data_IF_014028424726
#
_entry.id   IF_014028424726
#
_cell.length_a   1.000
_cell.length_b   1.000
_cell.length_c   1.000
_cell.angle_alpha   90.00
_cell.angle_beta   90.00
_cell.angle_gamma   90.00
#
_symmetry.space_group_name_H-M   'P 1'
#
loop_
_entity.id
_entity.type
_entity.pdbx_description
1 polymer ?
#
# COMPACT_ATOMS: atom_id res chain seq x y z
N UNK A 1 -13.72 -19.58 9.83
CA UNK A 1 -13.48 -20.37 8.33
C UNK A 1 -14.35 -20.56 7.64
N UNK A 2 -15.78 -21.25 8.11
CA UNK A 2 -16.87 -21.20 7.12
C UNK A 2 -17.49 -20.30 6.51
N UNK A 3 -17.61 -19.15 7.15
CA UNK A 3 -17.60 -18.03 5.67
C UNK A 3 -17.11 -17.33 4.76
N UNK A 4 -15.63 -17.55 5.34
CA UNK A 4 -14.94 -17.34 4.31
C UNK A 4 -14.72 -18.54 3.21
N UNK A 5 -14.80 -19.46 3.15
CA UNK A 5 -15.53 -20.61 2.25
C UNK A 5 -16.55 -20.31 1.66
N UNK A 6 -17.66 -19.83 2.22
CA UNK A 6 -19.39 -19.36 1.74
C UNK A 6 -18.70 -18.21 0.63
N UNK A 7 -17.79 -17.28 0.94
CA UNK A 7 -17.68 -16.36 0.35
C UNK A 7 -16.78 -16.66 -1.14
N UNK A 8 -15.77 -17.33 -0.55
CA UNK A 8 -15.32 -17.83 -1.71
C UNK A 8 -15.64 -18.53 -2.80
N UNK A 9 -16.85 -19.32 -2.41
CA UNK A 9 -17.58 -20.37 -3.27
C UNK A 9 -18.65 -19.23 -4.47
N UNK A 10 -19.41 -18.43 -3.22
CA UNK A 10 -20.07 -17.54 -3.98
C UNK A 10 -19.13 -16.67 -4.90
N UNK A 11 -17.94 -16.40 -4.79
CA UNK A 11 -17.35 -15.23 -5.73
C UNK A 11 -16.29 -15.60 -6.61
N UNK A 12 -16.57 -16.97 -7.02
CA UNK A 12 -15.57 -18.18 -7.44
C UNK A 12 -15.31 -17.42 -8.90
N UNK A 13 -16.34 -16.75 -9.61
CA UNK A 13 -16.49 -16.18 -10.98
C UNK A 13 -15.37 -15.33 -11.19
N UNK A 14 -14.57 -14.83 -10.21
CA UNK A 14 -13.09 -13.88 -10.35
C UNK A 14 -12.36 -14.57 -9.46
N UNK A 15 -12.24 -14.96 -8.93
CA UNK A 15 -11.28 -15.73 -7.93
C UNK A 15 -10.52 -16.85 -8.49
N UNK A 16 -8.89 -17.24 -8.54
CA UNK A 16 -8.38 -18.33 -8.93
C UNK A 16 -8.74 -19.10 -8.41
N UNK A 17 -9.73 -20.00 -8.58
CA UNK A 17 -10.19 -21.08 -7.79
C UNK A 17 -11.08 -21.94 -8.92
N UNK A 18 -10.54 -23.02 -9.08
CA UNK A 18 -11.33 -23.75 -9.72
C UNK A 18 -12.75 -24.83 -9.77
N UNK A 19 -12.63 -24.91 -8.39
CA UNK A 19 -13.65 -25.49 -8.05
C UNK A 19 -14.41 -25.00 -6.67
N UNK A 20 -15.76 -25.28 -6.22
CA UNK A 20 -15.92 -24.93 -5.06
C UNK A 20 -14.95 -26.11 -3.75
N UNK A 21 -14.87 -24.90 -2.60
CA UNK A 21 -14.18 -25.42 -1.80
C UNK A 21 -14.95 -26.60 -0.69
N UNK A 22 -14.70 -27.40 0.21
CA UNK A 22 -15.29 -28.34 0.97
C UNK A 22 -15.41 -27.76 2.58
N UNK A 23 -15.46 -27.81 3.27
CA UNK A 23 -15.26 -27.86 4.52
C UNK A 23 -13.52 -28.62 5.01
N UNK A 24 -13.58 -30.00 4.56
CA UNK A 24 -12.24 -30.62 4.33
C UNK A 24 -11.28 -29.70 3.35
N UNK A 25 -11.00 -29.26 2.81
CA UNK A 25 -10.44 -28.39 1.91
C UNK A 25 -9.54 -26.92 2.99
N UNK A 26 -10.98 -26.24 3.42
CA UNK A 26 -10.95 -25.16 3.88
C UNK A 26 -10.10 -25.46 5.36
N UNK A 27 -10.47 -26.63 5.95
CA UNK A 27 -9.77 -27.06 7.39
C UNK A 27 -8.67 -27.38 6.70
N UNK A 28 -8.21 -28.26 6.21
CA UNK A 28 -6.79 -28.41 4.99
C UNK A 28 -6.00 -27.02 5.07
N UNK A 29 -6.72 -26.14 4.61
CA UNK A 29 -5.77 -25.12 3.93
C UNK A 29 -5.30 -24.08 5.36
N UNK A 30 -6.00 -24.07 6.43
CA UNK A 30 -6.00 -23.11 7.85
C UNK A 30 -4.81 -24.46 8.42
N UNK A 31 -5.11 -25.64 8.58
CA UNK A 31 -4.19 -26.36 9.44
C UNK A 31 -2.99 -26.49 8.86
N UNK A 32 -2.76 -26.67 7.57
CA UNK A 32 -1.30 -27.45 6.87
C UNK A 32 -0.95 -25.63 6.34
N UNK A 33 -1.31 -24.75 5.56
CA UNK A 33 -1.15 -23.40 4.97
C UNK A 33 -0.85 -22.38 6.51
N UNK A 34 -2.06 -22.27 7.03
CA UNK A 34 -2.14 -21.07 7.80
C UNK A 34 -1.59 -20.67 9.01
N UNK A 35 -2.32 -22.47 9.61
CA UNK A 35 -1.01 -22.12 11.28
C UNK A 35 0.80 -22.35 11.39
N UNK A 36 0.98 -22.61 10.56
CA UNK A 36 2.38 -22.50 10.00
C UNK A 36 2.84 -21.34 10.19
N UNK A 37 2.04 -20.45 9.69
CA UNK A 37 2.99 -19.17 9.57
C UNK A 37 3.10 -18.73 10.67
N UNK A 38 2.16 -18.71 12.00
CA UNK A 38 2.54 -17.98 12.61
C UNK A 38 3.68 -18.23 13.80
N UNK A 39 4.35 -19.38 13.51
CA UNK A 39 6.23 -19.53 14.06
C UNK A 39 7.00 -19.22 13.03
N UNK A 40 6.47 -18.73 11.59
CA UNK A 40 8.23 -17.93 10.74
C UNK A 40 8.03 -16.49 11.53
N UNK A 41 9.19 -16.32 11.34
CA UNK A 41 9.70 -14.80 11.03
C UNK A 41 9.38 -14.59 10.00
N UNK A 42 9.55 -14.59 8.96
CA UNK A 42 9.36 -14.14 7.63
C UNK A 42 8.76 -15.08 6.96
N UNK A 43 7.04 -15.43 7.40
CA UNK A 43 6.01 -16.22 6.66
C UNK A 43 5.34 -15.54 4.75
N UNK A 44 5.19 -16.50 3.84
CA UNK A 44 5.03 -16.15 2.85
C UNK A 44 3.74 -15.68 2.70
N UNK A 45 3.14 -15.50 3.76
CA UNK A 45 1.79 -14.48 3.73
C UNK A 45 1.16 -14.45 5.20
N UNK A 46 0.77 -12.98 5.35
CA UNK A 46 0.29 -12.35 6.59
C UNK A 46 -1.53 -12.11 6.02
N UNK A 47 -2.02 -12.88 6.77
CA UNK A 47 -3.61 -13.06 6.27
C UNK A 47 -4.27 -12.08 7.94
N UNK A 48 -5.45 -11.54 7.65
CA UNK A 48 -6.14 -10.68 8.58
C UNK A 48 -7.62 -10.99 8.36
N UNK A 49 -8.04 -10.93 8.95
CA UNK A 49 -10.09 -10.98 9.20
C UNK A 49 -10.02 -9.02 9.60
N UNK A 50 -11.02 -8.46 8.52
CA UNK A 50 -11.85 -7.89 8.32
C UNK A 50 -13.17 -7.33 9.11
N UNK A 51 -13.12 -7.10 10.20
CA UNK A 51 -14.02 -7.14 11.02
C UNK A 51 -14.73 -5.63 10.95
N UNK A 52 -16.31 -5.45 11.34
CA UNK A 52 -17.03 -4.21 11.67
C UNK A 52 -17.82 -4.48 12.61
N UNK A 53 -17.29 -3.78 13.66
CA UNK A 53 -18.19 -3.91 14.86
C UNK A 53 -18.39 -5.41 15.22
N UNK A 54 -16.80 -5.85 15.39
CA UNK A 54 -16.71 -7.52 15.96
C UNK A 54 -17.16 -8.25 14.64
N UNK A 55 -18.45 -8.11 13.91
CA UNK A 55 -18.81 -8.60 13.14
C UNK A 55 -17.44 -9.30 11.78
N UNK A 56 -17.26 -10.42 11.42
CA UNK A 56 -16.10 -10.55 10.01
C UNK A 56 -17.29 -10.70 9.15
N UNK A 57 -16.49 -9.50 8.64
CA UNK A 57 -17.06 -8.76 6.93
C UNK A 57 -15.73 -9.01 5.94
N UNK A 58 -15.24 -9.80 6.30
CA UNK A 58 -13.78 -9.74 5.01
C UNK A 58 -12.86 -10.79 5.48
N UNK A 59 -12.06 -10.98 4.37
CA UNK A 59 -10.64 -11.87 4.80
C UNK A 59 -9.88 -11.72 3.76
N UNK A 60 -8.61 -11.36 4.29
CA UNK A 60 -6.81 -11.29 3.12
C UNK A 60 -6.08 -10.97 3.95
N UNK A 61 -4.82 -9.98 2.86
CA UNK A 61 -3.71 -9.81 3.66
C UNK A 61 -2.47 -9.53 2.55
N UNK A 62 -1.67 -9.95 2.73
CA UNK A 62 -0.32 -9.88 2.17
C UNK A 62 0.14 -10.72 1.61
N UNK A 63 -0.09 -11.52 0.31
CA UNK A 63 0.35 -12.91 -0.14
C UNK A 63 1.72 -12.88 -0.61
N UNK A 64 1.72 -13.66 -1.14
CA UNK A 64 3.08 -13.85 -2.34
C UNK A 64 4.62 -13.39 -1.91
N UNK A 65 4.83 -13.27 -0.34
CA UNK A 65 5.59 -12.05 -0.03
C UNK A 65 7.31 -12.46 -0.67
N UNK A 66 7.37 -11.52 -1.00
CA UNK A 66 9.00 -11.00 -1.21
C UNK A 66 9.75 -9.93 -0.32
N UNK A 67 10.51 -11.14 0.54
CA UNK A 67 11.14 -10.51 2.05
C UNK A 67 12.18 -9.40 1.30
N UNK A 68 12.70 -10.32 0.15
CA UNK A 68 14.31 -9.46 0.15
C UNK A 68 14.07 -8.18 -1.28
N UNK A 69 13.04 -8.07 -1.70
CA UNK A 69 12.87 -7.40 -2.90
C UNK A 69 11.64 -6.02 -2.15
N UNK A 70 11.12 -6.85 -0.66
CA UNK A 70 10.19 -6.44 0.23
C UNK A 70 8.82 -5.62 -0.69
N UNK A 71 8.13 -6.88 -1.79
CA UNK A 71 6.76 -6.77 -2.50
C UNK A 71 5.94 -7.87 -1.65
N UNK A 72 4.21 -7.37 -2.04
CA UNK A 72 4.10 -8.01 -1.61
C UNK A 72 2.48 -8.36 -3.00
N UNK A 73 1.39 -9.20 -2.96
CA UNK A 73 0.17 -8.91 -3.70
C UNK A 73 -0.40 -9.13 -2.50
N UNK A 74 -1.68 -8.19 -2.80
CA UNK A 74 -2.80 -7.82 -1.77
C UNK A 74 -3.87 -8.56 -2.28
N UNK A 75 -4.31 -9.42 -1.18
CA UNK A 75 -5.74 -10.56 -1.11
C UNK A 75 -6.77 -9.81 -0.44
N UNK A 76 -8.10 -9.57 -0.49
CA UNK A 76 -8.89 -9.81 -0.56
C UNK A 76 -10.37 -10.19 -0.58
N UNK A 77 -11.40 -10.91 -0.07
CA UNK A 77 -12.60 -11.21 0.14
C UNK A 77 -13.51 -10.63 0.96
N UNK A 78 -14.60 -9.63 0.43
CA UNK A 78 -15.33 -9.38 1.66
C UNK A 78 -16.51 -10.44 1.32
N UNK A 79 -17.74 -10.06 2.70
CA UNK A 79 -18.94 -10.61 2.84
C UNK A 79 -19.78 -10.60 1.77
N UNK A 80 -20.06 -11.84 0.58
CA UNK A 80 -21.11 -11.41 -0.72
C UNK A 80 -21.74 -10.84 -0.69
N UNK A 81 -22.77 -10.50 0.43
CA UNK A 81 -24.08 -9.33 0.30
C UNK A 81 -23.49 -8.26 0.79
N UNK A 82 -22.23 -7.56 0.92
CA UNK A 82 -21.48 -6.06 0.93
C UNK A 82 -21.32 -5.81 -0.42
N UNK A 83 -21.12 -7.05 -1.30
CA UNK A 83 -19.83 -6.38 -3.09
C UNK A 83 -21.20 -5.34 -3.82
N UNK A 84 -22.06 -5.65 -3.42
CA UNK A 84 -23.32 -5.12 -4.22
C UNK A 84 -23.52 -3.48 -3.96
N UNK A 85 -23.58 -3.04 -2.75
CA UNK A 85 -23.85 -1.47 -2.58
C UNK A 85 -22.81 -1.04 -1.51
N UNK A 86 -22.02 -1.78 -0.62
CA UNK A 86 -21.07 -1.13 -0.18
C UNK A 86 -19.24 -1.73 -0.46
N UNK A 87 -19.09 -2.11 -1.99
CA UNK A 87 -17.64 -2.73 -2.59
C UNK A 87 -16.64 -1.33 -2.27
N UNK A 88 -17.02 -0.20 -2.75
CA UNK A 88 -15.98 0.69 -2.59
C UNK A 88 -15.64 1.13 -1.30
N UNK A 89 -16.69 1.48 -0.56
CA UNK A 89 -16.28 1.74 0.58
C UNK A 89 -15.47 0.79 1.50
N UNK A 90 -16.00 -0.67 1.33
CA UNK A 90 -15.09 -1.67 2.18
C UNK A 90 -13.69 -1.98 1.52
N UNK A 91 -13.30 -1.95 0.21
CA UNK A 91 -12.23 -2.02 -0.54
C UNK A 91 -11.13 -0.87 -0.08
N UNK A 92 -11.97 0.71 -0.42
CA UNK A 92 -11.25 1.72 -0.06
C UNK A 92 -10.54 1.87 1.62
N UNK A 93 -11.39 1.23 2.82
CA UNK A 93 -11.22 1.06 3.99
C UNK A 93 -10.41 0.04 4.28
N UNK A 94 -10.03 -1.14 3.41
CA UNK A 94 -9.09 -2.42 3.36
C UNK A 94 -8.10 -2.06 2.95
N UNK A 95 -7.57 -1.62 1.98
CA UNK A 95 -6.77 -0.91 0.95
C UNK A 95 -5.65 0.07 1.70
N UNK A 96 -6.45 1.02 2.74
CA UNK A 96 -5.76 2.02 3.70
C UNK A 96 -5.51 1.26 4.14
N UNK A 97 -5.91 0.39 5.42
CA UNK A 97 -5.16 -0.40 6.31
C UNK A 97 -4.04 -0.96 5.84
N UNK A 98 -4.10 -1.75 4.79
CA UNK A 98 -3.08 -2.78 4.23
C UNK A 98 -1.99 -2.16 4.32
N UNK A 99 -2.26 -0.87 3.37
CA UNK A 99 -1.01 0.05 3.29
C UNK A 99 -0.03 0.48 3.98
N UNK A 100 -0.75 0.63 5.19
CA UNK A 100 -0.07 0.81 6.21
C UNK A 100 0.71 -0.17 7.12
N UNK A 101 -0.04 -1.44 6.98
CA UNK A 101 0.50 -2.43 7.52
C UNK A 101 2.19 -3.06 6.69
N UNK A 102 1.89 -2.82 5.46
CA UNK A 102 3.10 -2.73 4.07
C UNK A 102 4.15 -1.58 4.50
N UNK A 103 3.81 -0.80 4.25
CA UNK A 103 4.38 0.32 4.17
C UNK A 103 4.70 1.14 5.24
N UNK A 104 4.15 1.26 7.01
CA UNK A 104 4.57 1.64 8.01
C UNK A 104 5.39 0.90 8.25
N UNK A 105 5.14 -0.32 8.47
CA UNK A 105 5.18 -1.60 9.75
C UNK A 105 6.73 -2.61 8.99
N UNK A 106 5.71 -3.23 7.91
CA UNK A 106 6.66 -3.80 6.91
C UNK A 106 8.23 -3.34 6.41
N UNK A 107 7.61 -2.01 6.02
CA UNK A 107 8.79 -1.25 5.31
C UNK A 107 8.62 -1.29 4.08
N UNK A 108 7.66 -2.11 3.54
CA UNK A 108 7.63 -2.65 1.33
C UNK A 108 7.56 -1.42 1.08
N UNK A 109 8.68 -1.78 -0.46
CA UNK A 109 8.73 -0.94 -1.60
C UNK A 109 7.59 -0.68 -1.92
N UNK A 110 6.64 -2.07 -2.36
CA UNK A 110 5.39 -1.60 -3.05
C UNK A 110 4.39 -2.97 -3.08
N UNK A 111 3.34 -2.92 -3.20
CA UNK A 111 2.11 -3.97 -2.88
C UNK A 111 1.42 -3.88 -3.93
N UNK A 112 0.86 -5.18 -4.64
CA UNK A 112 0.16 -5.16 -5.78
C UNK A 112 -0.64 -6.00 -6.23
N UNK A 113 -1.86 -5.66 -6.99
CA UNK A 113 -2.95 -6.67 -7.16
C UNK A 113 -3.12 -7.15 -8.22
N UNK A 114 -3.21 -8.80 -8.67
CA UNK A 114 -3.31 -9.26 -9.28
C UNK A 114 -4.59 -9.93 -10.33
N UNK A 115 -5.41 -9.34 -10.84
CA UNK A 115 -6.73 -9.58 -10.96
C UNK A 115 -7.38 -9.77 -12.78
N UNK A 116 -7.89 -10.89 -12.71
CA UNK A 116 -8.63 -11.42 -13.73
C UNK A 116 -9.85 -10.15 -14.16
N UNK A 117 -9.96 -9.97 -15.67
CA UNK A 117 -11.06 -8.82 -16.25
C UNK A 117 -12.50 -9.26 -16.02
N UNK A 118 -13.08 -9.50 -14.56
CA UNK A 118 -13.95 -10.46 -14.73
C UNK A 118 -14.75 -9.36 -13.77
N UNK A 119 -14.04 -8.02 -13.19
CA UNK A 119 -14.68 -7.10 -12.21
C UNK A 119 -14.09 -6.19 -12.46
N UNK A 120 -14.61 -5.10 -13.03
CA UNK A 120 -14.23 -3.76 -14.14
C UNK A 120 -14.24 -2.82 -13.03
N UNK A 121 -15.11 -2.84 -11.84
CA UNK A 121 -15.69 -2.25 -10.93
C UNK A 121 -14.66 -1.54 -9.78
N UNK A 122 -14.03 -2.54 -9.67
CA UNK A 122 -12.38 -3.06 -9.20
C UNK A 122 -11.54 -1.73 -9.07
N UNK A 123 -11.43 -1.55 -10.38
CA UNK A 123 -10.29 -0.77 -11.25
C UNK A 123 -10.23 0.89 -10.27
N UNK A 124 -11.35 1.61 -10.90
CA UNK A 124 -11.44 2.89 -10.46
C UNK A 124 -11.51 2.83 -8.59
N UNK A 125 -11.91 1.68 -8.05
CA UNK A 125 -11.33 2.03 -6.66
C UNK A 125 -10.04 1.43 -6.14
N UNK A 126 -9.09 0.66 -6.89
CA UNK A 126 -7.84 1.24 -6.55
C UNK A 126 -7.07 2.23 -7.11
N UNK A 127 -7.87 2.50 -8.47
CA UNK A 127 -7.30 4.29 -8.83
C UNK A 127 -7.05 5.28 -7.82
N UNK A 128 -8.40 5.38 -7.29
CA UNK A 128 -8.75 5.91 -6.50
C UNK A 128 -7.92 6.15 -4.87
N UNK A 129 -7.61 5.05 -4.61
CA UNK A 129 -6.24 4.06 -3.63
C UNK A 129 -5.12 4.31 -3.70
N UNK A 130 -4.23 4.97 -4.97
CA UNK A 130 -3.35 5.21 -5.04
C UNK A 130 -2.83 3.74 -5.98
N UNK A 131 -3.30 2.85 -6.35
CA UNK A 131 -2.91 1.64 -7.46
C UNK A 131 -3.54 2.16 -8.66
N UNK A 132 -1.65 2.16 -9.36
CA UNK A 132 -1.85 2.16 -11.07
C UNK A 132 -1.86 1.19 -11.89
N UNK A 133 -2.22 1.08 -12.95
CA UNK A 133 -2.11 0.15 -13.99
C UNK A 133 -0.31 0.16 -14.53
N UNK A 134 0.04 -1.34 -13.64
CA UNK A 134 1.50 -1.33 -14.28
C UNK A 134 1.62 -2.78 -15.34
N UNK A 135 1.01 -3.57 -15.33
CA UNK A 135 0.88 -4.56 -16.15
C UNK A 135 -0.41 -4.93 -17.19
N UNK A 136 -0.79 -5.11 -18.17
CA UNK A 136 -1.91 -5.76 -18.80
C UNK A 136 -1.29 -6.65 -19.63
N UNK A 137 -2.20 -8.12 -18.91
CA UNK A 137 -1.60 -9.31 -19.93
C UNK A 137 -2.90 -9.71 -20.67
N UNK A 138 -2.92 -9.44 -22.26
CA UNK A 138 -4.06 -9.73 -23.19
C UNK A 138 -4.21 -10.97 -23.13
N UNK A 139 -5.33 -11.91 -23.54
CA UNK A 139 -5.85 -13.21 -23.75
C UNK A 139 -5.03 -14.13 -22.53
N UNK A 140 -4.77 -13.95 -21.55
CA UNK A 140 -3.64 -14.93 -20.81
C UNK A 140 -4.80 -16.31 -20.61
N UNK A 141 -5.64 -16.23 -19.73
CA UNK A 141 -6.39 -17.38 -19.37
C UNK A 141 -7.08 -17.40 -20.28
N UNK A 142 -7.79 -18.67 -19.93
CA UNK A 142 -9.20 -19.44 -20.78
C UNK A 142 -10.05 -19.62 -19.30
N UNK A 143 -11.26 -18.99 -19.46
CA UNK A 143 -12.50 -19.30 -18.71
C UNK A 143 -13.69 -19.56 -19.54
N UNK A 144 -14.17 -20.55 -19.16
CA UNK A 144 -15.44 -21.30 -20.09
C UNK A 144 -15.55 -20.57 -21.83
N UNK A 145 -14.16 -20.94 -22.22
CA UNK A 145 -13.83 -21.18 -23.72
C UNK A 145 -13.49 -19.52 -24.13
N UNK A 146 -13.83 -18.23 -23.10
CA UNK A 146 -13.33 -17.17 -23.52
C UNK A 146 -12.21 -16.63 -23.17
N UNK A 147 -11.48 -15.91 -23.33
CA UNK A 147 -10.14 -15.17 -23.20
C UNK A 147 -10.44 -14.12 -22.47
N UNK A 148 -9.41 -14.58 -21.21
CA UNK A 148 -9.81 -13.21 -19.58
C UNK A 148 -8.33 -12.64 -19.49
N UNK A 149 -8.31 -11.48 -19.96
CA UNK A 149 -6.72 -10.34 -19.79
C UNK A 149 -6.67 -10.36 -18.29
N UNK A 150 -5.71 -10.45 -17.76
CA UNK A 150 -4.95 -9.72 -16.47
C UNK A 150 -4.47 -8.44 -16.46
N UNK A 151 -5.05 -7.83 -15.22
CA UNK A 151 -4.64 -6.26 -14.42
C UNK A 151 -3.77 -6.77 -13.52
N UNK A 152 -2.66 -6.21 -13.68
CA UNK A 152 -1.65 -5.86 -11.94
C UNK A 152 -1.49 -4.30 -11.88
N UNK A 153 -2.49 -4.16 -11.16
CA UNK A 153 -1.99 -2.65 -10.32
C UNK A 153 -0.88 -2.66 -9.24
N UNK A 154 -0.48 -1.57 -9.21
CA UNK A 154 0.71 -1.57 -8.16
C UNK A 154 0.67 -0.29 -7.41
N UNK A 155 0.65 -0.16 -6.12
CA UNK A 155 0.78 0.98 -5.02
C UNK A 155 2.41 0.53 -4.73
N UNK A 156 2.86 1.94 -4.76
CA UNK A 156 4.39 2.15 -4.77
C UNK A 156 4.40 3.29 -3.38
N UNK A 157 5.35 2.29 -2.14
CA UNK A 157 5.35 3.53 -0.83
C UNK A 157 6.13 4.93 -0.84
N UNK A 158 5.57 5.60 -0.56
CA UNK A 158 5.74 7.15 -1.23
C UNK A 158 7.25 7.68 -0.67
N UNK A 159 7.42 6.66 0.59
CA UNK A 159 8.87 7.10 1.67
C UNK A 159 9.78 6.55 0.53
N UNK A 160 9.70 5.32 -0.30
CA UNK A 160 11.00 4.46 -0.64
C UNK A 160 11.54 5.73 -1.63
N UNK A 161 11.06 6.49 -2.36
CA UNK A 161 11.54 7.42 -3.33
C UNK A 161 12.32 8.60 -2.69
N UNK A 162 12.06 8.75 -1.20
CA UNK A 162 12.93 9.94 -0.61
C UNK A 162 14.58 9.41 -0.26
N UNK A 163 14.73 10.03 -0.13
CA UNK A 163 16.44 10.22 0.62
C UNK A 163 17.27 11.23 1.53
N UNK A 164 16.66 10.89 2.63
CA UNK A 164 17.23 11.89 3.63
C UNK A 164 19.17 12.06 3.55
N UNK A 165 19.43 13.49 3.77
CA UNK A 165 20.66 13.75 4.09
C UNK A 165 20.84 15.31 4.92
N UNK A 166 22.17 15.42 5.35
CA UNK A 166 22.12 16.32 5.80
C UNK A 166 22.13 17.77 4.59
N UNK A 167 22.08 19.05 5.62
CA UNK A 167 22.42 20.27 4.31
C UNK A 167 23.33 20.59 4.24
N UNK A 168 24.17 21.04 2.90
CA UNK A 168 25.30 21.61 2.98
C UNK A 168 25.03 23.19 3.00
N UNK A 169 26.64 23.84 2.57
CA UNK A 169 26.56 25.37 1.72
C UNK A 169 25.82 25.59 0.73
N UNK A 170 25.62 24.30 -0.17
CA UNK A 170 25.07 24.37 -1.33
C UNK A 170 23.79 24.53 -1.16
N UNK A 171 22.84 23.97 -0.52
CA UNK A 171 21.47 24.23 -0.42
C UNK A 171 21.03 25.60 0.28
N UNK A 172 22.34 26.59 0.45
CA UNK A 172 21.62 27.95 1.09
C UNK A 172 20.61 28.21 0.02
N UNK A 173 20.54 29.09 -1.42
CA UNK A 173 19.47 29.12 -1.55
C UNK A 173 18.46 28.51 -1.61
N UNK A 174 18.18 27.20 -2.07
CA UNK A 174 16.93 26.09 -1.85
C UNK A 174 16.51 26.62 -0.25
N UNK A 175 17.10 26.49 0.56
CA UNK A 175 16.68 26.99 1.89
C UNK A 175 16.33 28.98 2.14
N UNK A 176 16.44 29.18 1.43
CA UNK A 176 16.40 30.80 1.50
C UNK A 176 14.76 31.11 0.64
N UNK A 177 14.86 30.32 -0.31
CA UNK A 177 13.56 30.39 -1.01
C UNK A 177 12.69 29.75 -0.03
N UNK A 178 12.53 28.64 0.53
CA UNK A 178 11.87 27.88 1.22
C UNK A 178 11.39 28.38 2.00
N UNK A 179 12.04 29.18 3.05
CA UNK A 179 11.91 30.00 4.27
C UNK A 179 11.10 31.34 3.99
N UNK A 180 11.65 31.94 2.45
CA UNK A 180 10.70 33.50 1.93
C UNK A 180 9.50 32.93 1.48
N UNK A 181 9.05 31.49 1.07
CA UNK A 181 7.62 31.03 0.81
C UNK A 181 6.21 32.32 1.49
N UNK A 182 5.68 32.89 0.78
CA UNK A 182 4.69 33.48 1.47
C UNK A 182 3.80 32.77 2.18
N UNK A 183 3.17 31.62 2.00
CA UNK A 183 2.81 30.64 3.00
C UNK A 183 3.28 30.36 4.53
N UNK A 184 4.46 30.17 4.09
CA UNK A 184 5.62 29.37 5.10
C UNK A 184 6.18 30.56 5.97
N UNK A 185 6.01 32.29 5.41
CA UNK A 185 6.19 33.40 6.33
C UNK A 185 4.87 33.61 6.74
N UNK A 186 3.95 33.60 5.78
CA UNK A 186 2.76 33.50 7.02
C UNK A 186 2.53 32.86 8.26
N UNK A 187 3.34 31.69 8.62
CA UNK A 187 2.74 30.64 9.73
C UNK A 187 4.53 31.05 10.56
N UNK A 188 5.10 31.71 10.11
CA UNK A 188 6.27 31.88 10.88
C UNK A 188 5.78 33.18 12.18
N UNK A 189 6.65 32.89 13.52
CA UNK A 189 6.61 34.10 14.74
C UNK A 189 7.04 35.25 13.93
N UNK A 190 7.90 35.50 12.84
CA UNK A 190 7.96 36.76 12.37
C UNK A 190 7.83 36.63 10.57
N UNK A 191 6.84 37.42 10.25
CA UNK A 191 6.47 37.23 8.79
C UNK A 191 7.05 38.15 7.76
N UNK A 192 7.98 39.16 8.63
CA UNK A 192 8.84 39.87 7.28
C UNK A 192 9.95 38.74 6.36
N UNK A 193 9.78 39.38 5.03
CA UNK A 193 10.83 38.36 4.41
C UNK A 193 12.09 38.41 4.95
N UNK A 194 13.15 37.90 5.00
CA UNK A 194 14.71 37.10 5.81
C UNK A 194 14.98 37.56 4.13
N UNK A 195 16.25 38.21 4.65
CA UNK A 195 17.60 39.15 4.11
C UNK A 195 18.63 37.85 3.50
N UNK A 196 18.83 37.90 2.59
CA UNK A 196 19.90 36.49 1.94
C UNK A 196 20.98 36.97 2.76
N UNK A 197 21.38 37.87 2.74
CA UNK A 197 23.05 37.98 3.96
C UNK A 197 22.84 37.12 5.55
N UNK A 198 21.07 37.62 6.05
CA UNK A 198 21.19 37.11 7.45
C UNK A 198 20.47 35.42 7.36
N UNK A 199 20.29 34.97 5.78
CA UNK A 199 19.86 33.76 6.02
C UNK A 199 21.42 33.00 6.16
N UNK A 200 22.08 33.39 4.83
CA UNK A 200 24.01 32.73 5.39
C UNK A 200 24.01 33.13 6.62
N UNK A 201 24.47 34.08 7.50
CA UNK A 201 25.02 34.14 8.60
C UNK A 201 24.20 32.53 9.36
N UNK A 202 22.74 32.73 8.96
CA UNK A 202 22.04 31.85 10.33
C UNK A 202 22.64 30.04 9.52
N UNK A 203 22.47 29.68 8.60
CA UNK A 203 22.77 28.70 8.26
C UNK A 203 24.38 28.11 8.36
N UNK A 204 25.17 29.26 8.18
CA UNK A 204 26.58 29.34 8.55
C UNK A 204 26.95 28.60 10.05
N UNK A 205 26.29 29.26 10.99
CA UNK A 205 25.79 29.22 12.29
C UNK A 205 25.65 27.70 12.57
N UNK A 206 24.65 27.27 11.88
CA UNK A 206 23.53 26.47 12.42
C UNK A 206 24.88 24.72 12.08
N UNK A 207 24.97 25.32 10.57
CA UNK A 207 26.14 23.64 10.11
C UNK A 207 27.45 23.82 10.74
N UNK A 208 27.88 25.04 11.63
CA UNK A 208 29.01 24.55 12.45
C UNK A 208 28.76 24.35 13.78
N UNK A 209 27.33 24.28 14.18
CA UNK A 209 27.09 23.75 15.71
C UNK A 209 26.42 22.58 15.88
N UNK A 210 27.35 21.65 16.58
CA UNK A 210 27.48 20.70 16.97
C UNK A 210 25.77 20.14 17.63
N UNK A 211 25.15 20.87 17.97
CA UNK A 211 24.04 20.51 18.37
C UNK A 211 23.07 20.87 17.71
N UNK A 212 23.23 21.17 16.24
CA UNK A 212 21.94 21.27 15.44
C UNK A 212 22.13 20.07 14.10
N UNK A 213 21.30 19.59 13.81
CA UNK A 213 21.03 19.03 12.51
C UNK A 213 20.19 19.41 11.53
N UNK A 214 20.60 19.67 10.58
CA UNK A 214 19.61 20.22 9.55
C UNK A 214 19.43 19.29 8.36
N UNK A 215 18.27 18.22 8.06
CA UNK A 215 18.06 17.57 6.64
C UNK A 215 17.39 17.73 6.01
N UNK A 216 17.53 17.77 4.73
CA UNK A 216 16.74 17.85 3.62
C UNK A 216 15.94 16.67 3.00
N UNK A 217 14.86 16.62 2.89
CA UNK A 217 14.14 15.35 2.41
C UNK A 217 13.92 15.39 0.77
N UNK A 218 14.80 14.75 -0.15
CA UNK A 218 14.55 14.86 -1.82
C UNK A 218 14.37 13.36 -1.88
N UNK A 219 13.46 13.53 -3.49
CA UNK A 219 12.84 12.66 -3.78
C UNK A 219 14.67 11.51 -4.71
N UNK A 220 14.49 10.56 -4.65
CA UNK A 220 15.44 10.06 -6.09
C UNK A 220 14.81 10.27 -7.08
N UNK A 221 15.72 10.71 -7.98
CA UNK A 221 15.64 10.95 -9.09
C UNK A 221 16.28 9.19 -10.06
#
# INVERSE_FOLDING_TARGET
QREIMKWRNDQMYHLRQNSKLTEEDQDYYFHKVVHPLFSKEKPTQLLFSYLKNEELIGYGGLVHINWVERTAEVSFIMKTSLEKDEFDLHWSSYLTMIKKIAFEELKFQNIFTYAYDLRPFLYPTLEKNNFKLKIHLKDEIEIDEKKIDIFIHECINPVSFLKVREVSENDSELIFNWSNDPLVRLQSFNSNKIEFKNHENWLNEKLKNDNSLLLINQFKS
#
